data_IF_243250312717
#
_entry.id   IF_243250312717
#
_cell.length_a   1.000
_cell.length_b   1.000
_cell.length_c   1.000
_cell.angle_alpha   90.00
_cell.angle_beta   90.00
_cell.angle_gamma   90.00
#
_symmetry.space_group_name_H-M   'P 1'
#
loop_
_entity.id
_entity.type
_entity.pdbx_description
1 polymer ?
#
# COMPACT_ATOMS: atom_id res chain seq x y z
N UNK A 1 21.56 9.86 -9.14
CA UNK A 1 20.78 9.82 -9.06
C UNK A 1 19.80 10.27 -8.80
N UNK A 2 19.82 9.78 -9.47
CA UNK A 2 18.43 10.01 -8.96
C UNK A 2 18.20 10.06 -8.27
N UNK A 3 17.85 9.97 -7.91
CA UNK A 3 17.44 10.25 -6.95
C UNK A 3 16.69 10.13 -6.93
N UNK A 4 15.92 10.53 -7.16
CA UNK A 4 14.93 11.29 -7.06
C UNK A 4 14.77 10.55 -6.05
N UNK A 5 13.92 9.78 -6.09
CA UNK A 5 12.97 9.39 -5.28
C UNK A 5 13.56 8.49 -4.28
N UNK A 6 14.76 8.28 -3.86
CA UNK A 6 15.69 8.12 -2.72
C UNK A 6 15.06 8.72 -1.94
N UNK A 7 14.77 10.03 -1.87
CA UNK A 7 14.88 10.87 -0.52
C UNK A 7 13.07 10.27 0.13
N UNK A 8 12.20 9.41 -0.46
CA UNK A 8 11.34 8.92 0.00
C UNK A 8 10.87 7.94 -0.14
N UNK A 9 11.82 6.72 0.50
CA UNK A 9 11.23 5.48 0.36
C UNK A 9 10.10 4.92 -0.07
N UNK A 10 9.97 3.98 -0.15
CA UNK A 10 8.03 2.91 -0.17
C UNK A 10 7.89 2.31 1.13
N UNK A 11 6.78 3.11 1.26
CA UNK A 11 6.69 1.87 2.70
C UNK A 11 5.72 1.23 2.83
N UNK A 12 5.25 0.31 3.60
CA UNK A 12 4.25 -0.98 4.34
C UNK A 12 3.40 -0.50 4.58
N UNK A 13 2.30 -1.24 4.39
CA UNK A 13 1.12 -0.96 5.14
C UNK A 13 -0.08 -2.23 5.51
N UNK A 14 -0.19 -2.55 6.58
CA UNK A 14 -1.06 -3.55 7.17
C UNK A 14 -2.23 -3.10 7.46
N UNK A 15 -3.21 -4.12 7.14
CA UNK A 15 -4.50 -4.49 7.44
C UNK A 15 -4.73 -4.69 9.17
N UNK A 16 -5.00 -4.01 10.11
CA UNK A 16 -5.66 -4.02 11.36
C UNK A 16 -6.56 -5.41 11.70
N UNK A 17 -7.27 -5.50 10.71
CA UNK A 17 -7.95 -6.62 10.96
C UNK A 17 -7.90 -7.97 10.58
N UNK A 18 -7.20 -8.23 9.66
CA UNK A 18 -6.47 -9.40 9.09
C UNK A 18 -5.34 -10.21 8.81
N UNK A 19 -4.60 -8.58 8.64
CA UNK A 19 -3.00 -9.07 8.47
C UNK A 19 -2.29 -8.78 7.26
N UNK A 20 -3.32 -8.50 6.42
CA UNK A 20 -2.75 -8.18 4.90
C UNK A 20 -1.95 -7.14 4.53
N UNK A 21 -0.71 -7.30 4.03
CA UNK A 21 0.15 -6.50 3.78
C UNK A 21 -0.05 -5.70 2.19
N UNK A 22 0.38 -4.84 2.57
CA UNK A 22 0.29 -3.58 0.79
C UNK A 22 1.64 -3.48 0.97
N UNK A 23 2.32 -3.47 -0.28
CA UNK A 23 3.80 -2.83 -0.43
C UNK A 23 3.70 -2.11 -1.46
N UNK A 24 4.13 -0.74 -1.24
CA UNK A 24 3.87 0.39 -2.18
C UNK A 24 5.22 -0.29 -3.39
N UNK A 25 6.44 -0.45 -3.17
CA UNK A 25 6.78 -0.92 -3.87
C UNK A 25 6.68 -2.04 -5.16
N UNK A 26 5.77 -2.55 -4.66
CA UNK A 26 5.21 -4.28 -5.39
C UNK A 26 3.83 -3.76 -6.07
N UNK A 27 3.12 -2.90 -4.97
CA UNK A 27 1.74 -2.54 -5.60
C UNK A 27 0.63 -3.81 -5.31
N UNK A 28 0.07 -3.99 -6.26
CA UNK A 28 -1.14 -5.31 -6.21
C UNK A 28 -2.10 -5.24 -7.99
N UNK A 29 -1.07 -5.78 -8.70
CA UNK A 29 -1.21 -5.37 -9.87
C UNK A 29 -2.53 -6.26 -10.27
N UNK A 30 -2.99 -7.18 -9.37
CA UNK A 30 -4.13 -8.19 -9.50
C UNK A 30 -5.31 -7.39 -9.00
N UNK A 31 -5.01 -6.14 -8.30
CA UNK A 31 -6.01 -5.62 -7.67
C UNK A 31 -6.14 -4.03 -9.00
N UNK A 32 -5.25 -3.78 -9.81
CA UNK A 32 -5.35 -2.67 -10.46
C UNK A 32 -4.21 -1.89 -9.79
N UNK A 33 -3.19 -2.27 -9.00
CA UNK A 33 -2.60 -1.31 -8.40
C UNK A 33 -1.16 -1.23 -9.14
N UNK A 34 -0.49 -0.36 -9.78
CA UNK A 34 0.90 -0.69 -10.43
C UNK A 34 1.51 -0.23 -9.58
N UNK A 35 3.13 -1.98 -9.57
CA UNK A 35 4.29 -1.10 -8.30
C UNK A 35 4.40 0.15 -8.45
N UNK A 36 4.89 0.56 -7.59
CA UNK A 36 5.14 1.83 -7.11
C UNK A 36 4.42 2.73 -6.81
N UNK A 37 2.72 2.65 -6.04
CA UNK A 37 2.07 3.35 -6.28
C UNK A 37 1.72 3.77 -5.10
N UNK A 38 1.78 5.16 -4.31
CA UNK A 38 2.10 5.34 -2.86
C UNK A 38 0.75 5.18 -2.31
N UNK A 39 0.54 5.00 -1.15
CA UNK A 39 -0.82 4.45 -0.53
C UNK A 39 -1.47 5.67 -0.74
N UNK A 40 -1.18 6.90 -0.48
CA UNK A 40 -1.94 8.13 -0.73
C UNK A 40 -2.77 7.98 -2.45
N UNK A 41 -1.84 7.36 -2.95
CA UNK A 41 -2.68 7.55 -4.33
C UNK A 41 -3.37 6.32 -4.50
N UNK A 42 -3.67 5.03 -3.68
CA UNK A 42 -4.30 4.13 -3.45
C UNK A 42 -6.12 3.97 -3.89
N UNK A 43 -6.87 4.26 -4.88
CA UNK A 43 -8.48 5.12 -4.17
C UNK A 43 -8.62 4.92 -3.02
N UNK A 44 -9.58 5.80 -2.66
CA UNK A 44 -10.02 5.99 -1.71
C UNK A 44 -11.61 4.57 -1.30
N UNK A 45 -11.92 3.89 -3.09
CA UNK A 45 -13.00 3.13 -2.85
C UNK A 45 -12.14 1.84 -3.00
N UNK A 46 -11.26 1.84 -2.84
CA UNK A 46 -10.27 0.31 -2.60
C UNK A 46 -10.45 -0.50 -1.34
N UNK A 47 -10.37 -1.49 -1.28
CA UNK A 47 -10.67 -2.22 -0.16
C UNK A 47 -9.98 -3.19 -0.06
N UNK A 48 -9.54 -4.16 1.16
CA UNK A 48 -8.84 -5.13 1.81
C UNK A 48 -9.55 -6.36 0.78
N UNK A 49 -8.47 -7.08 -0.21
CA UNK A 49 -8.95 -7.78 -0.83
C UNK A 49 -9.01 -9.57 0.02
N UNK A 50 -8.54 -8.95 1.02
CA UNK A 50 -8.59 -10.67 2.52
C UNK A 50 -10.08 -10.59 3.09
N UNK A 51 -10.22 -9.25 3.49
CA UNK A 51 -11.36 -9.00 4.55
C UNK A 51 -12.31 -8.12 4.00
N UNK A 52 -12.41 -7.28 3.14
CA UNK A 52 -12.64 -6.09 2.86
C UNK A 52 -13.14 -4.82 3.64
N UNK A 53 -12.01 -4.56 4.64
CA UNK A 53 -12.24 -3.20 5.05
C UNK A 53 -11.68 -2.40 4.23
N UNK A 54 -12.01 -0.69 4.39
CA UNK A 54 -11.26 0.26 3.32
C UNK A 54 -10.37 0.58 4.17
N UNK A 55 -9.12 1.17 4.03
CA UNK A 55 -7.87 2.03 4.04
C UNK A 55 -7.84 2.51 5.13
N UNK A 56 -8.65 2.82 5.91
CA UNK A 56 -8.68 3.60 7.33
C UNK A 56 -8.50 2.30 8.35
N UNK A 57 -8.71 1.20 7.96
CA UNK A 57 -8.18 0.13 8.62
C UNK A 57 -6.98 -0.24 8.67
N UNK A 58 -5.93 0.28 7.76
CA UNK A 58 -4.54 -0.02 7.27
C UNK A 58 -3.47 1.11 8.17
N UNK A 59 -2.38 0.39 9.03
CA UNK A 59 -1.59 1.73 9.28
C UNK A 59 -0.46 1.47 8.79
N UNK A 60 0.24 2.07 8.42
CA UNK A 60 2.19 2.13 7.87
C UNK A 60 2.72 0.81 9.50
N UNK A 61 3.48 0.21 9.07
CA UNK A 61 4.73 -0.53 9.93
C UNK A 61 5.86 -0.29 9.25
N UNK A 62 6.90 -0.64 9.65
CA UNK A 62 8.30 -0.30 9.29
C UNK A 62 9.09 -1.55 9.24
N UNK A 63 9.56 -2.17 8.52
CA UNK A 63 9.79 -3.72 8.10
C UNK A 63 11.34 -3.70 7.77
#
# INVERSE_FOLDING_TARGET
>A
MSATDSSTPFRTWMCVVCGFVYDEAEGLPEEGIEPGTRWQDVPDTWTCPDCGVTKDDFEMVEL
#
